data_IF_663510280125
#
_entry.id   IF_663510280125
#
_cell.length_a   1.000
_cell.length_b   1.000
_cell.length_c   1.000
_cell.angle_alpha   90.00
_cell.angle_beta   90.00
_cell.angle_gamma   90.00
#
_symmetry.space_group_name_H-M   'P 1'
#
loop_
_entity.id
_entity.type
_entity.pdbx_description
1 polymer ?
#
# COMPACT_ATOMS: atom_id res chain seq x y z
N UNK A 1 -21.95 -15.89 5.49
CA UNK A 1 -21.51 -17.45 4.94
C UNK A 1 -21.16 -16.97 3.58
N UNK A 2 -19.73 -16.65 3.11
CA UNK A 2 -19.52 -16.69 1.91
C UNK A 2 -19.58 -17.99 1.10
N UNK A 3 -20.29 -18.19 0.38
CA UNK A 3 -21.14 -19.42 -0.84
C UNK A 3 -19.29 -19.95 -1.39
N UNK A 4 -18.82 -20.52 -0.89
CA UNK A 4 -17.60 -21.63 -1.54
C UNK A 4 -18.37 -21.59 -2.68
N UNK A 5 -17.78 -21.45 -4.53
CA UNK A 5 -18.18 -22.06 -5.27
C UNK A 5 -18.21 -23.96 -5.41
N UNK A 6 -18.93 -24.14 -6.66
CA UNK A 6 -19.13 -25.37 -6.72
C UNK A 6 -17.25 -26.21 -6.89
N UNK A 7 -16.54 -27.23 -6.84
CA UNK A 7 -15.47 -27.47 -7.30
C UNK A 7 -15.06 -29.09 -6.65
N UNK A 8 -14.85 -29.74 -7.53
CA UNK A 8 -14.40 -31.20 -7.37
C UNK A 8 -13.83 -31.89 -6.17
N UNK A 9 -12.06 -31.15 -6.58
CA UNK A 9 -11.64 -31.59 -5.21
C UNK A 9 -9.91 -30.70 -5.22
N UNK A 10 -9.55 -30.55 -4.73
CA UNK A 10 -8.61 -29.65 -4.05
C UNK A 10 -7.27 -30.72 -3.89
N UNK A 11 -6.29 -30.97 -4.85
CA UNK A 11 -5.12 -31.74 -4.51
C UNK A 11 -3.36 -31.01 -4.14
N UNK A 12 -2.65 -31.70 -3.26
CA UNK A 12 -1.55 -30.71 -3.43
C UNK A 12 -0.95 -30.69 -1.76
N UNK A 13 0.03 -30.10 -1.79
CA UNK A 13 0.95 -29.83 -0.14
C UNK A 13 -0.19 -28.58 0.38
N UNK A 14 -1.41 -28.71 0.66
CA UNK A 14 -2.01 -28.48 1.36
C UNK A 14 -1.58 -27.35 2.77
N UNK A 15 -0.87 -28.68 3.25
CA UNK A 15 -0.64 -28.32 4.42
C UNK A 15 0.50 -27.44 4.59
N UNK A 16 1.43 -27.03 3.39
CA UNK A 16 1.78 -26.01 3.41
C UNK A 16 1.12 -24.46 3.57
N UNK A 17 0.52 -24.44 3.24
CA UNK A 17 -0.07 -22.95 3.11
C UNK A 17 -1.28 -22.82 4.66
N UNK A 18 -1.00 -21.61 5.09
CA UNK A 18 -1.05 -21.23 6.25
C UNK A 18 -2.03 -20.05 6.05
N UNK A 19 -1.98 -19.30 5.13
CA UNK A 19 -3.20 -18.11 5.00
C UNK A 19 -3.21 -17.87 3.45
N UNK A 20 -3.87 -17.13 3.28
CA UNK A 20 -4.44 -16.85 1.83
C UNK A 20 -4.98 -15.56 2.14
N UNK A 21 -3.83 -14.34 1.20
CA UNK A 21 -4.37 -12.94 1.05
C UNK A 21 -4.93 -12.21 0.40
N UNK A 22 -6.30 -11.94 0.29
CA UNK A 22 -6.74 -11.35 -1.29
C UNK A 22 -6.09 -9.64 -1.16
N UNK A 23 -5.62 -8.95 -2.13
CA UNK A 23 -4.82 -8.01 -2.05
C UNK A 23 -5.70 -6.91 -3.31
N UNK A 24 -6.74 -6.66 -2.89
CA UNK A 24 -7.66 -5.88 -3.36
C UNK A 24 -7.43 -4.41 -4.07
N UNK A 25 -8.16 -3.67 -4.82
CA UNK A 25 -8.23 -2.23 -4.66
C UNK A 25 -9.18 -1.16 -3.61
N UNK A 26 -9.59 -2.04 -2.76
CA UNK A 26 -10.19 -1.21 -1.99
C UNK A 26 -9.48 -0.83 -0.99
N UNK A 27 -9.74 0.45 -0.92
CA UNK A 27 -9.33 1.26 0.39
C UNK A 27 -8.93 0.63 1.64
N UNK A 28 -8.10 1.11 2.18
CA UNK A 28 -7.14 0.27 3.66
C UNK A 28 -8.15 0.62 4.65
N UNK A 29 -8.93 1.96 4.67
CA UNK A 29 -10.07 2.44 5.49
C UNK A 29 -10.98 3.05 5.17
N UNK A 30 -12.31 3.40 5.31
CA UNK A 30 -13.36 4.20 5.06
C UNK A 30 -12.77 5.88 5.54
N UNK A 31 -12.33 5.34 6.74
CA UNK A 31 -11.91 6.33 7.96
C UNK A 31 -11.16 7.54 7.19
N UNK A 32 -11.68 8.81 7.51
CA UNK A 32 -10.30 10.29 7.11
C UNK A 32 -9.05 10.47 7.77
N UNK A 33 -9.24 9.79 8.93
CA UNK A 33 -8.57 9.33 10.15
C UNK A 33 -7.03 8.78 9.88
N UNK A 34 -7.56 7.28 8.61
CA UNK A 34 -6.67 6.16 8.41
C UNK A 34 -5.75 6.99 7.45
N UNK A 35 -4.10 6.99 7.56
CA UNK A 35 -3.07 7.04 6.94
C UNK A 35 -2.17 5.59 6.42
N UNK A 36 -0.95 6.32 5.30
CA UNK A 36 -0.02 5.06 5.38
C UNK A 36 0.89 5.09 6.46
N UNK A 37 0.86 5.75 7.34
CA UNK A 37 2.05 5.75 7.94
C UNK A 37 1.39 5.32 9.75
N UNK A 38 0.67 5.39 9.74
CA UNK A 38 -0.38 4.69 10.94
C UNK A 38 -0.72 3.39 10.37
N UNK A 39 -1.10 3.05 8.81
CA UNK A 39 -1.15 1.28 8.56
C UNK A 39 -0.02 0.73 8.41
N UNK A 40 1.27 1.31 8.36
CA UNK A 40 2.38 0.84 8.75
C UNK A 40 2.77 0.27 10.27
N UNK A 41 2.18 0.94 11.02
CA UNK A 41 2.18 1.53 12.56
C UNK A 41 3.86 2.37 12.56
N UNK A 42 4.37 2.89 11.36
CA UNK A 42 5.31 3.85 11.90
C UNK A 42 5.21 5.48 12.70
N UNK A 43 3.82 5.74 12.69
CA UNK A 43 3.70 6.70 13.50
C UNK A 43 3.20 6.73 14.62
N UNK A 44 3.81 5.46 15.25
CA UNK A 44 3.40 5.25 17.23
C UNK A 44 4.97 4.97 17.25
N UNK A 45 6.17 5.10 16.48
CA UNK A 45 7.14 5.33 17.14
C UNK A 45 7.66 6.70 16.92
N UNK A 46 7.33 7.46 15.50
CA UNK A 46 6.77 9.08 15.69
C UNK A 46 6.62 9.38 17.03
N UNK A 47 5.73 9.01 17.18
CA UNK A 47 4.73 9.70 18.18
C UNK A 47 5.46 9.57 20.16
N UNK A 48 6.28 8.27 20.10
CA UNK A 48 7.14 8.13 21.05
C UNK A 48 8.66 8.82 21.11
N UNK A 49 8.80 9.36 19.37
CA UNK A 49 10.17 10.18 19.54
C UNK A 49 9.61 11.80 20.12
N UNK A 50 8.83 12.17 19.65
CA UNK A 50 8.22 13.87 19.86
C UNK A 50 8.20 13.42 21.21
N UNK A 51 7.80 12.49 22.74
CA UNK A 51 7.27 12.48 24.00
C UNK A 51 8.56 12.55 24.27
N UNK A 52 9.69 12.17 23.73
CA UNK A 52 10.79 11.94 24.46
C UNK A 52 11.81 13.57 24.62
N UNK A 53 10.87 14.52 23.39
CA UNK A 53 11.87 15.84 23.65
C UNK A 53 11.49 16.59 24.65
N UNK A 54 12.50 17.46 24.91
CA UNK A 54 12.93 18.37 26.24
C UNK A 54 11.73 18.95 26.56
N UNK A 55 10.79 19.56 25.75
CA UNK A 55 9.64 19.99 26.07
C UNK A 55 8.65 19.20 26.43
N UNK A 56 8.09 18.44 25.69
CA UNK A 56 7.41 17.07 26.21
C UNK A 56 7.67 16.55 27.43
N UNK A 57 8.75 16.16 28.31
CA UNK A 57 9.01 15.62 29.45
C UNK A 57 8.75 17.22 30.56
N UNK A 58 9.09 18.45 29.84
CA UNK A 58 8.29 19.65 30.82
C UNK A 58 7.39 19.74 31.31
N UNK A 59 6.29 19.13 29.99
CA UNK A 59 4.68 19.25 29.91
C UNK A 59 3.68 18.44 30.33
N UNK A 60 5.00 17.26 30.80
CA UNK A 60 4.29 15.50 30.41
C UNK A 60 3.01 14.82 29.69
N UNK A 61 3.85 15.49 28.12
CA UNK A 61 3.13 14.66 27.29
C UNK A 61 3.72 13.65 26.80
N UNK A 62 2.57 12.46 27.22
CA UNK A 62 2.85 11.24 26.64
C UNK A 62 2.97 11.17 25.20
N UNK A 63 3.34 10.09 24.46
CA UNK A 63 2.57 9.82 23.42
C UNK A 63 1.42 9.67 22.56
N UNK A 64 0.32 9.74 23.56
CA UNK A 64 -1.11 9.83 23.09
C UNK A 64 -1.24 11.66 22.89
N UNK A 65 -0.90 12.44 23.27
CA UNK A 65 -0.81 13.52 22.97
C UNK A 65 -0.50 14.12 21.58
N UNK A 66 0.17 13.34 21.22
CA UNK A 66 0.96 13.46 19.39
C UNK A 66 -0.12 12.48 18.41
N UNK A 67 -1.16 11.82 18.97
CA UNK A 67 -2.06 11.29 17.84
C UNK A 67 -3.28 12.47 17.96
N UNK A 68 -3.38 12.33 16.56
CA UNK A 68 -4.75 13.30 15.94
C UNK A 68 -5.99 12.20 15.84
N UNK A 69 -5.60 11.10 16.39
CA UNK A 69 -6.98 10.58 16.39
C UNK A 69 -7.68 10.09 18.30
N UNK A 70 -7.00 10.77 19.20
CA UNK A 70 -7.16 10.70 20.33
C UNK A 70 -7.75 12.09 21.09
N UNK A 71 -8.15 12.42 22.08
CA UNK A 71 -8.34 13.48 22.68
C UNK A 71 -7.39 13.16 23.63
N UNK A 72 -6.47 15.05 23.65
CA UNK A 72 -5.11 15.38 24.46
C UNK A 72 -4.27 16.36 23.90
N UNK A 73 -3.93 16.47 22.90
CA UNK A 73 -3.43 16.91 21.68
C UNK A 73 -4.03 17.75 20.36
N UNK A 74 -4.74 16.52 19.95
CA UNK A 74 -5.46 17.34 19.04
C UNK A 74 -6.46 18.58 18.89
N UNK A 75 -6.26 18.99 18.17
CA UNK A 75 -7.84 19.84 17.50
C UNK A 75 -9.16 19.35 18.14
N UNK A 76 -9.37 19.97 18.93
CA UNK A 76 -11.13 19.60 19.32
C UNK A 76 -11.92 19.84 18.22
N UNK A 77 -11.73 21.29 17.44
CA UNK A 77 -12.95 21.88 16.81
C UNK A 77 -13.20 20.27 15.33
N UNK A 78 -11.88 20.56 15.08
CA UNK A 78 -11.63 19.39 13.86
C UNK A 78 -11.54 18.11 14.42
N UNK A 79 -11.28 17.52 15.53
CA UNK A 79 -11.31 16.40 16.30
C UNK A 79 -10.22 15.78 15.19
N UNK A 80 -9.25 16.55 15.12
CA UNK A 80 -7.92 16.01 14.59
C UNK A 80 -7.90 16.27 13.15
N UNK A 81 -8.74 16.31 12.27
CA UNK A 81 -9.11 15.93 11.02
C UNK A 81 -8.17 17.03 9.73
N UNK A 82 -8.39 18.39 10.59
CA UNK A 82 -7.37 19.30 10.06
C UNK A 82 -8.96 20.28 8.97
N UNK A 83 -9.75 19.53 8.79
CA UNK A 83 -10.80 20.48 7.84
C UNK A 83 -12.15 19.69 8.89
N UNK A 84 -13.13 20.43 8.47
CA UNK A 84 -14.61 20.24 8.36
C UNK A 84 -15.53 20.11 7.55
N UNK A 85 -16.06 19.12 7.43
CA UNK A 85 -16.84 18.57 6.31
C UNK A 85 -18.45 19.12 6.73
N UNK A 86 -19.02 19.93 6.22
CA UNK A 86 -20.31 20.34 5.92
C UNK A 86 -21.16 19.18 4.89
N UNK A 87 -22.34 18.83 5.20
CA UNK A 87 -22.88 17.45 4.34
C UNK A 87 -24.09 18.23 3.98
N UNK A 88 -23.87 18.30 2.83
CA UNK A 88 -25.29 18.42 1.72
C UNK A 88 -25.87 18.12 0.86
N UNK A 89 -27.31 17.96 1.72
CA UNK A 89 -28.34 17.14 1.49
C UNK A 89 -28.58 16.68 -0.14
N UNK A 90 -28.27 17.75 -1.23
CA UNK A 90 -28.69 17.78 -2.37
C UNK A 90 -27.68 17.94 -3.82
N UNK A 91 -26.44 17.85 -2.35
CA UNK A 91 -25.56 18.55 -3.55
C UNK A 91 -23.74 18.13 -2.41
N UNK A 92 -22.89 17.74 -3.46
CA UNK A 92 -21.38 17.19 -2.72
C UNK A 92 -21.61 17.80 -1.34
N UNK A 93 -20.55 17.21 -0.67
CA UNK A 93 -20.04 17.98 1.18
C UNK A 93 -19.49 18.83 0.61
N UNK A 94 -19.27 20.07 1.17
CA UNK A 94 -18.45 21.27 1.38
C UNK A 94 -17.21 20.78 2.55
N UNK A 95 -15.77 20.71 2.04
CA UNK A 95 -14.69 20.44 3.00
C UNK A 95 -14.23 21.90 2.97
N UNK A 96 -14.29 22.48 4.25
CA UNK A 96 -13.30 23.45 4.34
C UNK A 96 -12.35 23.60 5.79
N UNK A 97 -11.39 24.31 5.12
CA UNK A 97 -10.25 23.91 6.00
C UNK A 97 -10.84 24.35 7.85
N UNK A 98 -10.22 24.32 9.02
CA UNK A 98 -10.57 24.25 10.12
C UNK A 98 -9.56 25.51 11.02
N UNK A 99 -10.74 26.49 11.36
CA UNK A 99 -10.23 27.76 11.35
C UNK A 99 -9.27 28.02 12.46
N UNK A 100 -9.82 26.92 13.45
CA UNK A 100 -9.05 26.78 14.82
C UNK A 100 -7.57 26.58 14.90
N UNK A 101 -7.11 25.41 13.86
CA UNK A 101 -6.09 24.37 13.73
C UNK A 101 -5.03 25.12 12.63
N UNK A 102 -5.71 25.85 11.30
CA UNK A 102 -5.67 25.92 9.78
C UNK A 102 -5.07 24.93 9.81
N UNK A 103 -5.71 24.03 9.09
CA UNK A 103 -5.39 22.51 8.71
C UNK A 103 -4.41 21.53 9.50
N UNK A 104 -3.90 22.55 10.67
CA UNK A 104 -2.47 21.69 11.60
C UNK A 104 -2.88 20.44 11.85
N UNK A 105 -4.31 20.20 12.43
CA UNK A 105 -4.73 19.21 13.24
C UNK A 105 -4.67 18.74 14.71
N UNK A 106 -4.02 19.65 15.16
CA UNK A 106 -3.20 19.89 16.86
C UNK A 106 -3.33 21.07 17.73
N UNK A 107 -3.21 21.22 18.42
CA UNK A 107 -3.25 22.00 19.77
C UNK A 107 -1.85 23.11 19.41
N UNK A 108 -1.70 24.12 19.52
CA UNK A 108 -0.66 25.23 19.51
C UNK A 108 0.51 24.52 20.26
N UNK A 109 0.38 24.61 21.79
CA UNK A 109 1.13 23.34 22.32
C UNK A 109 2.03 22.00 21.53
N UNK A 110 1.64 21.22 21.78
CA UNK A 110 1.41 20.25 20.44
C UNK A 110 2.62 20.74 19.27
N UNK A 111 2.38 21.46 18.50
CA UNK A 111 3.06 21.88 17.54
C UNK A 111 4.26 22.48 17.97
N UNK A 112 4.65 23.04 18.96
CA UNK A 112 5.76 23.75 19.95
C UNK A 112 6.96 23.08 19.82
N UNK A 113 6.24 21.67 20.03
CA UNK A 113 7.40 20.79 20.75
C UNK A 113 8.01 20.40 19.05
N UNK A 114 9.26 20.29 19.05
CA UNK A 114 10.06 20.07 17.73
C UNK A 114 11.11 19.09 17.95
N UNK A 115 11.42 18.20 16.54
CA UNK A 115 12.55 17.19 16.91
C UNK A 115 13.35 17.70 15.40
N UNK A 116 14.38 18.29 15.75
CA UNK A 116 15.51 18.51 14.97
C UNK A 116 14.54 19.69 14.08
N UNK A 117 13.70 21.04 14.67
CA UNK A 117 13.34 21.95 13.95
C UNK A 117 12.17 21.82 12.86
N UNK A 118 11.22 20.82 13.01
CA UNK A 118 10.32 19.91 12.44
C UNK A 118 8.89 19.38 14.11
N UNK A 119 7.87 20.30 13.94
CA UNK A 119 6.66 19.96 14.29
C UNK A 119 6.36 18.58 13.51
N UNK A 120 5.68 17.88 14.58
CA UNK A 120 4.62 16.89 14.04
C UNK A 120 4.28 17.09 13.05
N UNK A 121 3.21 18.01 12.92
CA UNK A 121 2.87 18.37 11.34
C UNK A 121 3.54 18.49 10.71
N UNK A 122 5.06 19.33 10.57
CA UNK A 122 5.62 19.46 9.35
C UNK A 122 6.01 17.91 8.94
N UNK A 123 5.97 16.82 9.99
CA UNK A 123 6.73 15.69 9.62
C UNK A 123 5.28 14.81 8.90
N UNK A 124 4.43 14.93 9.20
CA UNK A 124 3.38 14.39 8.54
C UNK A 124 3.03 15.10 7.38
N UNK A 125 3.73 16.19 6.90
CA UNK A 125 3.76 16.91 5.72
C UNK A 125 4.71 16.37 4.38
N UNK A 126 5.74 15.88 5.14
CA UNK A 126 7.43 15.22 4.64
C UNK A 126 6.20 14.16 3.19
N UNK A 127 6.58 13.89 2.48
CA UNK A 127 6.58 12.46 1.40
C UNK A 127 7.75 11.57 2.23
N UNK A 128 7.21 10.71 1.91
CA UNK A 128 8.02 8.96 2.16
C UNK A 128 9.24 9.57 1.87
N UNK A 129 9.44 9.96 1.05
CA UNK A 129 10.89 9.86 0.93
C UNK A 129 12.03 11.14 1.78
N UNK A 130 11.11 12.47 1.87
CA UNK A 130 11.71 12.93 2.47
C UNK A 130 11.65 12.57 4.06
N UNK A 131 11.17 11.67 4.42
CA UNK A 131 10.91 11.54 5.99
C UNK A 131 11.77 10.36 6.58
N UNK A 132 11.47 9.42 5.08
CA UNK A 132 12.90 8.54 5.11
C UNK A 132 14.51 9.00 5.31
N UNK A 133 14.90 10.48 4.42
CA UNK A 133 15.54 10.77 4.22
C UNK A 133 16.10 11.79 6.26
N UNK A 134 15.22 12.40 6.16
CA UNK A 134 15.27 12.70 7.53
C UNK A 134 15.25 12.27 9.29
N UNK A 135 14.73 11.22 8.67
CA UNK A 135 14.85 10.22 9.86
C UNK A 135 15.99 9.28 9.87
N UNK A 136 16.69 8.79 8.30
CA UNK A 136 18.07 8.38 8.48
C UNK A 136 19.13 8.89 9.20
N UNK A 137 19.54 10.16 9.19
CA UNK A 137 20.59 11.01 9.86
C UNK A 137 20.39 10.73 11.33
N UNK A 138 19.50 9.89 11.89
CA UNK A 138 19.69 9.52 13.33
C UNK A 138 19.47 8.64 13.30
N UNK A 139 20.67 7.52 13.97
CA UNK A 139 20.62 6.17 14.27
C UNK A 139 19.66 5.96 15.13
N UNK A 140 18.98 6.69 16.39
CA UNK A 140 17.67 6.52 17.07
C UNK A 140 16.71 6.30 16.62
N UNK A 141 16.39 6.80 15.28
CA UNK A 141 15.02 6.50 14.23
C UNK A 141 15.31 5.42 13.51
N UNK A 142 16.36 4.30 13.39
CA UNK A 142 16.09 3.29 12.78
C UNK A 142 14.77 2.69 12.63
N UNK A 143 14.14 2.29 13.92
CA UNK A 143 12.63 1.86 13.58
C UNK A 143 11.64 2.64 12.58
N UNK A 144 11.71 3.97 12.79
CA UNK A 144 10.50 4.39 12.17
C UNK A 144 11.35 4.43 10.73
N UNK A 145 12.58 4.81 9.74
CA UNK A 145 13.14 4.07 8.99
C UNK A 145 12.60 2.56 8.03
N UNK A 146 12.66 1.82 8.87
CA UNK A 146 12.13 0.39 8.92
C UNK A 146 10.84 0.51 8.39
N UNK A 147 10.32 1.07 8.93
CA UNK A 147 8.69 0.76 8.54
C UNK A 147 8.24 1.61 7.80
N UNK A 148 9.13 2.61 7.28
CA UNK A 148 8.64 3.81 5.96
C UNK A 148 9.03 2.77 5.04
N UNK A 149 10.39 2.19 4.96
CA UNK A 149 10.98 1.60 3.67
C UNK A 149 10.08 0.94 3.04
N UNK A 150 9.17 -0.05 3.26
CA UNK A 150 9.07 -0.44 2.41
C UNK A 150 7.62 -0.10 1.74
N UNK A 151 7.06 1.33 1.74
CA UNK A 151 5.96 2.23 1.04
C UNK A 151 7.12 2.80 0.26
N UNK A 152 8.56 2.87 0.22
CA UNK A 152 9.98 3.14 -1.23
C UNK A 152 9.49 2.11 -1.75
N UNK A 153 9.86 0.84 -1.25
CA UNK A 153 10.24 -0.16 -1.82
C UNK A 153 8.42 -0.49 -3.14
N UNK A 154 7.34 -0.08 -2.75
CA UNK A 154 6.52 -0.48 -3.52
C UNK A 154 6.29 1.13 -4.64
N UNK A 155 6.87 1.92 -4.36
CA UNK A 155 6.89 2.80 -5.06
C UNK A 155 6.22 4.00 -5.12
N UNK A 156 5.87 4.14 -3.75
CA UNK A 156 4.78 4.94 -2.90
C UNK A 156 5.46 6.34 -2.09
N UNK A 157 7.01 6.09 -2.74
CA UNK A 157 8.19 7.38 -2.08
C UNK A 157 7.36 8.92 -2.00
N UNK A 158 6.62 9.39 -3.28
CA UNK A 158 6.01 10.58 -3.07
C UNK A 158 4.82 10.92 -2.22
N UNK A 159 4.09 9.54 -1.50
CA UNK A 159 2.59 10.24 -1.10
C UNK A 159 3.25 10.77 0.76
N UNK A 160 2.11 11.73 0.89
CA UNK A 160 2.44 12.60 2.13
C UNK A 160 2.10 11.40 3.28
N UNK A 161 3.08 11.77 4.75
CA UNK A 161 2.75 10.40 5.30
C UNK A 161 1.63 10.60 6.38
N UNK A 162 1.15 12.31 6.04
CA UNK A 162 -0.67 12.37 6.83
C UNK A 162 -1.47 12.24 5.71
N UNK A 163 -1.27 11.84 4.39
CA UNK A 163 -1.82 11.38 3.57
C UNK A 163 -3.49 10.56 3.73
N UNK A 164 -4.55 11.86 3.88
CA UNK A 164 -5.64 10.21 4.26
C UNK A 164 -5.91 9.27 3.34
N UNK A 165 -6.17 7.83 3.90
CA UNK A 165 -6.19 7.02 3.02
C UNK A 165 -7.52 7.03 2.20
N UNK A 166 -8.35 7.70 2.37
CA UNK A 166 -9.87 8.10 1.55
C UNK A 166 -9.59 9.03 0.46
N UNK A 167 -7.99 9.62 0.34
CA UNK A 167 -7.54 10.38 -1.13
C UNK A 167 -6.56 9.43 -1.69
N UNK A 168 -6.04 7.84 -1.14
CA UNK A 168 -5.48 7.21 -1.79
C UNK A 168 -6.38 6.20 -3.32
N UNK A 169 -5.83 6.67 -4.47
CA UNK A 169 -5.99 5.49 -5.59
C UNK A 169 -6.25 4.48 -5.29
N UNK A 170 -7.11 3.62 -5.95
CA UNK A 170 -6.70 1.96 -5.60
C UNK A 170 -5.75 1.16 -5.87
N UNK A 171 -5.01 1.64 -6.70
CA UNK A 171 -3.66 1.14 -6.70
C UNK A 171 -2.71 1.35 -5.90
N UNK A 172 -2.79 2.45 -4.92
CA UNK A 172 -1.87 2.96 -3.48
C UNK A 172 -2.25 1.96 -2.91
N UNK A 173 -3.83 2.27 -2.43
CA UNK A 173 -4.29 1.67 -1.22
C UNK A 173 -3.62 0.00 -1.42
N UNK A 174 -3.62 -0.31 -2.40
CA UNK A 174 -3.16 -1.49 -2.77
C UNK A 174 -1.64 -2.38 -2.36
N UNK A 175 -0.92 -1.05 -2.96
CA UNK A 175 0.37 -1.15 -2.79
C UNK A 175 0.86 -0.75 -1.19
N UNK A 176 -0.10 -0.23 -0.82
CA UNK A 176 -0.06 0.22 0.77
C UNK A 176 -0.24 -0.73 1.83
N UNK A 177 -0.99 -2.24 1.10
CA UNK A 177 -1.17 -3.08 2.06
C UNK A 177 -0.01 -3.92 1.45
N UNK A 178 0.41 -4.30 0.32
CA UNK A 178 1.60 -4.91 -0.09
C UNK A 178 3.08 -4.20 0.71
N UNK A 179 2.86 -2.78 1.01
CA UNK A 179 4.18 -2.82 2.07
C UNK A 179 3.59 -2.79 3.05
N UNK A 180 2.78 -3.31 3.93
CA UNK A 180 2.76 -3.69 5.10
C UNK A 180 2.64 -5.50 5.10
N UNK A 181 2.60 -5.82 4.21
CA UNK A 181 3.37 -7.52 4.21
C UNK A 181 5.00 -7.30 4.27
N UNK A 182 5.13 -6.75 3.16
CA UNK A 182 6.92 -6.70 3.48
C UNK A 182 7.32 -6.07 5.16
N UNK A 183 6.88 -5.20 5.48
CA UNK A 183 7.05 -5.03 6.47
C UNK A 183 6.90 -6.32 7.91
N UNK A 184 6.39 -7.20 7.71
CA UNK A 184 6.20 -7.84 9.09
C UNK A 184 7.77 -8.79 8.96
N UNK A 185 7.65 -9.38 10.00
CA UNK A 185 9.28 -10.04 10.38
C UNK A 185 8.70 -11.30 10.29
N UNK A 186 7.85 -12.20 10.66
CA UNK A 186 6.86 -13.22 10.53
C UNK A 186 6.83 -14.02 8.80
N UNK A 187 7.51 -14.91 8.48
CA UNK A 187 7.32 -15.53 7.42
C UNK A 187 6.80 -17.12 7.25
N UNK A 188 5.48 -16.84 7.61
CA UNK A 188 4.18 -17.77 7.35
C UNK A 188 4.04 -18.31 6.02
N UNK A 189 4.48 -19.25 5.16
CA UNK A 189 4.45 -19.10 3.83
C UNK A 189 2.90 -18.94 3.72
N UNK A 190 2.58 -17.98 2.95
CA UNK A 190 1.17 -17.38 2.72
C UNK A 190 0.87 -16.94 1.33
N UNK A 191 -0.93 -17.50 0.63
CA UNK A 191 -0.61 -16.91 -1.14
C UNK A 191 -1.13 -15.59 -0.77
N UNK A 192 -0.84 -14.88 -1.50
CA UNK A 192 -0.89 -13.68 -2.07
C UNK A 192 -1.99 -13.70 -3.40
N UNK A 193 -3.20 -12.97 -3.47
CA UNK A 193 -3.89 -12.97 -4.88
C UNK A 193 -3.98 -11.66 -5.03
N UNK A 194 -3.73 -10.86 -6.26
CA UNK A 194 -3.50 -9.69 -6.26
C UNK A 194 -3.72 -9.31 -7.62
N UNK A 195 -5.32 -8.23 -7.63
CA UNK A 195 -6.55 -8.02 -8.81
C UNK A 195 -5.73 -6.59 -8.98
N UNK A 196 -5.25 -6.99 -10.50
CA UNK A 196 -5.18 -5.59 -11.56
C UNK A 196 -4.09 -4.99 -10.82
N UNK A 197 -2.95 -5.46 -9.96
CA UNK A 197 -1.87 -4.71 -9.45
C UNK A 197 -1.15 -3.25 -10.25
N UNK A 198 -1.54 -3.07 -11.87
CA UNK A 198 -0.31 -2.65 -12.32
C UNK A 198 -1.50 -1.26 -12.96
N UNK A 199 -2.61 -1.08 -12.44
CA UNK A 199 -3.94 -0.43 -13.14
C UNK A 199 -3.49 0.77 -12.58
N UNK A 200 -3.48 1.91 -14.10
CA UNK A 200 -2.96 3.33 -13.80
C UNK A 200 -1.21 3.38 -13.31
N UNK A 201 -0.43 2.59 -13.15
CA UNK A 201 0.81 2.78 -13.74
C UNK A 201 1.68 3.04 -14.75
N UNK A 202 2.92 3.56 -14.69
CA UNK A 202 3.80 3.87 -15.54
C UNK A 202 4.56 2.85 -15.62
N UNK A 203 5.43 2.48 -16.58
CA UNK A 203 6.11 1.63 -16.83
C UNK A 203 6.92 0.78 -15.74
N UNK A 204 7.89 2.40 -15.37
CA UNK A 204 9.08 2.53 -14.23
C UNK A 204 8.28 1.87 -12.86
N UNK A 205 7.08 2.36 -12.98
CA UNK A 205 6.41 1.76 -11.33
C UNK A 205 5.92 0.21 -11.19
N UNK A 206 5.92 -0.26 -12.55
CA UNK A 206 5.62 -1.81 -12.94
C UNK A 206 6.82 -2.55 -12.47
N UNK A 207 8.15 -2.33 -12.80
CA UNK A 207 9.74 -2.65 -12.57
C UNK A 207 9.55 -2.56 -11.03
N UNK A 208 9.35 -1.22 -10.49
CA UNK A 208 9.32 -1.48 -8.95
C UNK A 208 8.20 -2.50 -8.11
N UNK A 209 6.97 -2.74 -8.24
CA UNK A 209 6.11 -3.60 -8.09
C UNK A 209 6.82 -4.78 -8.50
N UNK A 210 7.39 -5.09 -9.78
CA UNK A 210 8.00 -6.40 -9.80
C UNK A 210 8.70 -6.67 -9.17
N UNK A 211 9.74 -6.02 -8.66
CA UNK A 211 10.75 -6.32 -7.58
C UNK A 211 10.12 -6.52 -5.52
N UNK A 212 8.89 -5.71 -6.11
CA UNK A 212 8.45 -6.02 -4.48
C UNK A 212 7.40 -7.65 -4.22
N UNK A 213 6.93 -7.48 -5.64
CA UNK A 213 6.63 -9.21 -5.29
C UNK A 213 7.32 -10.14 -5.65
N UNK A 214 8.83 -10.00 -5.49
CA UNK A 214 9.83 -11.41 -6.34
C UNK A 214 10.36 -11.12 -4.58
N UNK A 215 10.37 -10.11 -3.95
CA UNK A 215 10.82 -10.36 -2.38
C UNK A 215 9.63 -10.87 -1.55
N UNK A 216 8.67 -10.97 -1.64
CA UNK A 216 7.59 -11.81 -1.32
C UNK A 216 7.99 -13.32 -1.44
N UNK A 217 8.39 -13.50 -3.02
CA UNK A 217 8.16 -15.11 -3.15
C UNK A 217 9.67 -14.75 -2.51
N UNK A 218 10.49 -14.46 -2.77
CA UNK A 218 11.86 -14.94 -2.03
C UNK A 218 11.83 -14.87 -0.42
N UNK A 219 11.03 -14.64 0.49
CA UNK A 219 10.08 -15.06 1.47
C UNK A 219 9.78 -15.92 1.95
N UNK A 220 9.49 -16.44 0.50
CA UNK A 220 8.87 -18.39 0.87
C UNK A 220 7.46 -18.20 0.68
N UNK A 221 6.91 -16.79 0.06
CA UNK A 221 5.23 -17.00 -0.03
C UNK A 221 4.81 -17.44 -1.99
N UNK A 222 3.73 -17.25 -2.30
CA UNK A 222 2.90 -17.59 -3.27
C UNK A 222 2.27 -16.67 -3.89
N UNK A 223 2.77 -16.25 -5.19
CA UNK A 223 2.31 -15.08 -5.55
C UNK A 223 1.46 -15.35 -6.69
N UNK A 224 0.08 -14.99 -6.75
CA UNK A 224 -1.22 -15.35 -8.00
C UNK A 224 -1.45 -13.26 -8.38
N UNK A 225 -1.39 -13.64 -9.43
CA UNK A 225 -1.86 -12.24 -10.17
C UNK A 225 -2.60 -12.19 -11.04
N UNK A 226 -3.91 -11.44 -11.17
CA UNK A 226 -4.60 -11.49 -12.22
C UNK A 226 -4.61 -10.05 -13.19
N UNK A 227 -3.68 -10.53 -14.35
CA UNK A 227 -3.27 -9.46 -14.89
C UNK A 227 -3.81 -9.23 -16.18
N UNK A 228 -3.40 -8.29 -17.28
CA UNK A 228 -3.66 -8.69 -18.67
C UNK A 228 -2.42 -7.02 -19.02
N UNK A 229 -1.02 -6.93 -18.77
CA UNK A 229 -0.27 -6.23 -18.35
C UNK A 229 1.03 -7.10 -18.91
N UNK A 230 1.76 -7.02 -20.20
CA UNK A 230 2.39 -8.35 -20.72
C UNK A 230 3.23 -8.07 -20.01
N UNK A 231 4.28 -6.58 -19.35
CA UNK A 231 5.24 -7.12 -18.59
C UNK A 231 5.24 -8.08 -17.20
N UNK A 232 4.21 -8.01 -16.89
CA UNK A 232 3.82 -8.36 -15.69
C UNK A 232 3.55 -10.08 -16.12
N UNK A 233 2.98 -10.51 -17.06
CA UNK A 233 2.98 -11.89 -17.59
C UNK A 233 4.06 -12.13 -18.15
N UNK A 234 5.11 -11.72 -18.65
CA UNK A 234 6.50 -12.02 -19.10
C UNK A 234 7.29 -12.43 -17.74
N UNK A 235 7.20 -11.27 -17.04
CA UNK A 235 7.96 -11.92 -15.72
C UNK A 235 7.37 -13.04 -14.78
N UNK A 236 6.19 -13.69 -15.06
CA UNK A 236 5.79 -15.06 -14.16
C UNK A 236 6.49 -16.01 -14.87
N UNK A 237 6.71 -16.67 -13.58
CA UNK A 237 6.94 -18.55 -13.62
C UNK A 237 5.79 -18.95 -14.36
N UNK A 238 4.87 -19.40 -14.34
CA UNK A 238 3.66 -19.88 -14.51
C UNK A 238 2.80 -19.19 -15.19
N UNK A 239 1.98 -19.02 -15.99
CA UNK A 239 0.60 -18.77 -16.62
C UNK A 239 -0.44 -18.86 -17.07
N UNK A 240 -1.80 -18.98 -16.64
CA UNK A 240 -2.88 -19.63 -16.61
C UNK A 240 -3.58 -19.02 -17.48
N UNK A 241 -3.79 -19.37 -19.07
CA UNK A 241 -5.15 -17.71 -19.64
C UNK A 241 -6.06 -18.51 -20.19
N UNK A 242 -6.99 -17.81 -19.41
CA UNK A 242 -8.73 -18.28 -19.62
C UNK A 242 -9.25 -17.35 -20.90
N UNK A 243 -9.89 -18.17 -21.38
CA UNK A 243 -11.07 -17.19 -22.49
C UNK A 243 -11.57 -18.94 -23.30
N UNK A 244 -11.94 -18.57 -24.20
CA UNK A 244 -11.33 -17.53 -25.41
C UNK A 244 -11.85 -16.22 -25.46
N UNK A 245 -13.48 -16.24 -25.03
CA UNK A 245 -14.19 -15.11 -24.64
C UNK A 245 -14.53 -14.76 -23.40
N UNK A 246 -15.31 -13.55 -23.39
CA UNK A 246 -15.68 -13.34 -21.72
C UNK A 246 -17.12 -13.56 -21.83
N UNK A 247 -18.15 -13.79 -20.51
CA UNK A 247 -19.08 -14.16 -20.08
C UNK A 247 -19.16 -15.35 -19.93
N UNK A 248 -20.61 -15.95 -20.57
CA UNK A 248 -21.11 -17.27 -20.73
C UNK A 248 -20.27 -17.90 -22.04
N UNK A 249 -19.36 -17.63 -22.89
CA UNK A 249 -18.24 -17.93 -23.78
C UNK A 249 -17.12 -18.54 -23.06
N UNK A 250 -16.82 -17.77 -21.61
CA UNK A 250 -15.72 -18.18 -21.31
C UNK A 250 -15.55 -18.61 -20.53
N UNK A 251 -13.99 -18.07 -19.68
CA UNK A 251 -13.67 -18.22 -18.45
C UNK A 251 -13.14 -20.15 -18.35
N UNK A 252 -12.79 -20.45 -19.87
CA UNK A 252 -11.93 -21.80 -19.89
C UNK A 252 -10.79 -22.20 -20.06
N UNK A 253 -10.35 -23.04 -19.92
CA UNK A 253 -8.71 -22.50 -19.42
C UNK A 253 -8.35 -23.26 -20.91
N UNK A 254 -7.52 -22.08 -21.58
CA UNK A 254 -6.99 -21.88 -22.97
C UNK A 254 -5.92 -22.90 -22.98
N UNK A 255 -5.27 -22.30 -21.85
CA UNK A 255 -3.67 -23.29 -21.80
C UNK A 255 -2.87 -22.70 -20.22
N UNK A 256 -1.77 -23.22 -20.30
CA UNK A 256 -1.16 -22.85 -18.83
C UNK A 256 0.29 -23.22 -19.46
N UNK A 257 1.20 -22.75 -18.57
CA UNK A 257 3.12 -23.20 -19.11
C UNK A 257 3.71 -21.67 -18.64
N UNK A 258 4.84 -21.74 -18.76
CA UNK A 258 5.52 -20.17 -18.85
C UNK A 258 5.12 -19.78 -20.16
N UNK A 259 5.41 -18.11 -19.93
CA UNK A 259 5.04 -16.97 -20.34
C UNK A 259 5.48 -17.64 -22.29
N UNK A 260 7.02 -18.12 -22.31
CA UNK A 260 7.26 -19.02 -23.63
C UNK A 260 5.97 -20.43 -24.29
N UNK A 261 6.35 -21.12 -23.19
CA UNK A 261 5.09 -22.00 -23.84
C UNK A 261 3.73 -21.55 -24.05
N UNK A 262 3.05 -20.16 -23.92
CA UNK A 262 2.38 -19.40 -23.65
C UNK A 262 2.11 -18.74 -25.30
N UNK A 263 3.02 -18.44 -25.27
CA UNK A 263 3.37 -17.88 -26.82
C UNK A 263 3.65 -18.62 -28.05
N UNK A 264 3.53 -19.76 -28.01
CA UNK A 264 3.91 -20.81 -29.18
C UNK A 264 2.31 -21.52 -28.98
N UNK A 265 1.50 -21.00 -28.37
CA UNK A 265 -0.18 -21.38 -28.28
C UNK A 265 -0.91 -20.70 -28.89
N UNK A 266 -1.24 -21.43 -30.53
CA UNK A 266 -2.10 -20.57 -31.54
C UNK A 266 -3.65 -20.05 -30.88
N UNK A 267 -4.18 -20.75 -30.48
CA UNK A 267 -5.61 -20.43 -29.79
C UNK A 267 -5.43 -19.19 -28.73
N UNK A 268 -4.68 -19.06 -28.03
CA UNK A 268 -4.24 -17.97 -26.73
C UNK A 268 -4.33 -16.59 -27.64
N UNK A 269 -4.61 -15.58 -27.07
CA UNK A 269 -4.93 -14.50 -27.28
C UNK A 269 -3.55 -13.96 -26.69
N UNK A 270 -3.59 -13.81 -25.66
CA UNK A 270 -2.38 -13.81 -24.79
C UNK A 270 -1.23 -13.98 -25.29
N UNK A 271 -0.92 -15.56 -25.56
CA UNK A 271 0.37 -15.60 -26.53
C UNK A 271 0.58 -15.64 -27.69
N UNK A 272 -0.67 -14.70 -28.60
CA UNK A 272 -0.08 -14.25 -30.20
C UNK A 272 0.71 -12.92 -29.66
N UNK A 273 0.00 -12.49 -28.79
CA UNK A 273 1.14 -10.60 -27.94
C UNK A 273 2.60 -10.98 -27.71
N UNK A 274 2.72 -12.51 -27.07
CA UNK A 274 3.97 -12.85 -25.95
C UNK A 274 4.72 -13.12 -27.24
N UNK A 275 4.21 -13.82 -28.47
CA UNK A 275 5.07 -13.93 -29.31
C UNK A 275 5.81 -12.59 -29.84
N UNK A 276 4.89 -11.54 -30.27
CA UNK A 276 5.36 -10.35 -30.97
C UNK A 276 6.38 -9.86 -30.07
N UNK A 277 6.33 -9.95 -28.97
CA UNK A 277 7.19 -9.12 -27.57
C UNK A 277 8.37 -10.00 -27.88
N UNK A 278 8.43 -11.53 -27.98
CA UNK A 278 9.25 -12.02 -27.49
C UNK A 278 10.56 -11.76 -28.93
N UNK A 279 9.75 -11.84 -30.21
CA UNK A 279 10.21 -11.89 -31.49
C UNK A 279 11.08 -10.44 -31.55
N UNK A 280 10.20 -9.17 -30.79
CA UNK A 280 11.28 -8.12 -30.93
C UNK A 280 12.20 -8.05 -29.96
N UNK A 281 12.17 -8.08 -28.77
CA UNK A 281 13.21 -8.25 -28.35
C UNK A 281 14.87 -8.83 -28.56
N UNK A 282 14.15 -10.19 -29.06
CA UNK A 282 15.39 -10.90 -30.07
C UNK A 282 16.04 -10.30 -31.69
N UNK A 283 15.40 -8.99 -32.19
CA UNK A 283 15.90 -8.28 -32.96
C UNK A 283 16.44 -6.89 -32.48
N UNK A 284 16.62 -6.82 -31.06
CA UNK A 284 17.44 -6.19 -30.70
C UNK A 284 18.77 -6.52 -30.50
#
# INVERSE_FOLDING_TARGET
>A
MEHTGDFGHIKGSLHLMRDIEYVDQNPISRSSRSNPVTYLKAYDEIRRLYAEQALSKQLDFSPAYFSFNTPGGRCETCQGEGTITIEMQFMADLVIECEQCHGKRFKQDILDVHYRGKSIYDVLCMTVNQAVEFFSEDETCAKIVKRLKPLQDVGLGYIQLGQSSSTLSGGESQRVKLASFLAQEENRPTIFVFDEPTTGLHQRDIEVLLKALNRLISNGHTVIIIEHNPSVIMAADHVIDLGPEGGTEGGYIVCTGTPEEVARHQESYTGKYLAQIIDSNHAK
#
